data_IF_445306939748
#
_entry.id   IF_445306939748
#
_cell.length_a   1.000
_cell.length_b   1.000
_cell.length_c   1.000
_cell.angle_alpha   90.00
_cell.angle_beta   90.00
_cell.angle_gamma   90.00
#
_symmetry.space_group_name_H-M   'P 1'
#
loop_
_entity.id
_entity.type
_entity.pdbx_description
1 polymer ?
#
# COMPACT_ATOMS: atom_id res chain seq x y z
N UNK A 1 -10.98 -3.03 -13.17
CA UNK A 1 -9.71 -1.98 -13.45
C UNK A 1 -9.06 -1.91 -12.20
N UNK A 2 -7.57 -2.16 -12.26
CA UNK A 2 -7.04 -2.41 -10.83
C UNK A 2 -6.07 -0.75 -10.86
N UNK A 3 -6.18 -0.54 -9.34
CA UNK A 3 -5.66 0.59 -8.98
C UNK A 3 -5.34 0.65 -7.64
N UNK A 4 -3.79 1.57 -7.24
CA UNK A 4 -3.32 1.47 -5.80
C UNK A 4 -3.24 2.98 -5.59
N UNK A 5 -3.20 3.00 -4.11
CA UNK A 5 -2.85 3.94 -3.60
C UNK A 5 -1.48 3.79 -2.46
N UNK A 6 -0.51 4.95 -2.70
CA UNK A 6 0.35 5.05 -1.76
C UNK A 6 -0.24 6.07 -0.45
N UNK A 7 -0.24 5.38 0.49
CA UNK A 7 -0.08 6.46 2.04
C UNK A 7 1.29 6.24 3.06
N UNK A 8 1.67 7.38 3.44
CA UNK A 8 3.22 7.58 4.31
C UNK A 8 1.94 7.61 5.82
N UNK A 9 2.36 6.23 6.22
CA UNK A 9 2.39 6.16 7.73
C UNK A 9 2.87 7.39 8.70
N UNK A 10 1.98 7.59 9.94
CA UNK A 10 2.81 8.25 11.21
C UNK A 10 3.40 7.65 12.04
N UNK A 11 4.45 7.66 12.93
CA UNK A 11 4.98 7.09 13.86
C UNK A 11 4.18 6.40 14.71
N UNK A 12 4.01 5.17 14.96
CA UNK A 12 3.43 4.76 15.89
C UNK A 12 1.69 4.32 15.40
N UNK A 13 1.56 4.43 14.16
CA UNK A 13 0.33 4.37 13.49
C UNK A 13 -0.41 2.71 13.25
N UNK A 14 -1.43 2.70 13.76
CA UNK A 14 -2.17 1.39 13.88
C UNK A 14 -2.72 0.92 12.40
N UNK A 15 -2.89 -0.14 11.71
CA UNK A 15 -3.42 -0.20 10.22
C UNK A 15 -4.15 -1.86 10.60
N UNK A 16 -5.29 -1.70 10.86
CA UNK A 16 -6.50 -2.86 11.32
C UNK A 16 -5.68 -3.15 13.22
N UNK A 17 -5.54 -2.14 13.54
CA UNK A 17 -5.23 -2.52 14.96
C UNK A 17 -3.76 -2.85 15.29
N UNK A 18 -3.10 -3.04 14.15
CA UNK A 18 -1.84 -4.48 14.17
C UNK A 18 -0.74 -2.85 14.06
N UNK A 19 0.47 -3.08 14.83
CA UNK A 19 1.93 -2.29 14.13
C UNK A 19 1.97 -2.69 13.04
N UNK A 20 2.16 -1.23 12.42
CA UNK A 20 2.84 -1.33 10.53
C UNK A 20 4.38 -2.01 10.98
N UNK A 21 4.20 -2.65 9.43
CA UNK A 21 5.65 -3.58 9.19
C UNK A 21 6.05 -2.37 7.91
N UNK A 22 6.63 -0.92 8.44
CA UNK A 22 7.14 -0.02 7.41
C UNK A 22 6.44 1.58 7.47
N UNK A 23 6.98 2.30 6.94
CA UNK A 23 6.73 3.79 6.84
C UNK A 23 5.68 4.18 5.63
N UNK A 24 5.34 3.41 4.88
CA UNK A 24 4.65 2.80 3.78
C UNK A 24 3.44 2.26 3.00
N UNK A 25 1.73 2.78 3.27
CA UNK A 25 1.37 1.41 2.82
C UNK A 25 0.35 1.63 1.65
N UNK A 26 0.30 0.60 1.15
CA UNK A 26 -0.52 0.32 -0.52
C UNK A 26 -1.46 -0.06 -0.64
N UNK A 27 -2.95 0.13 -0.68
CA UNK A 27 -3.51 -0.14 -0.48
C UNK A 27 -4.16 -0.39 -2.50
N UNK A 28 -4.59 -1.33 -2.54
CA UNK A 28 -5.15 -2.02 -3.67
C UNK A 28 -6.53 -2.13 -4.06
N UNK A 29 -6.69 -1.80 -5.05
CA UNK A 29 -8.81 -1.19 -5.78
C UNK A 29 -8.71 -2.63 -6.44
N UNK A 30 -9.95 -3.13 -7.09
CA UNK A 30 -10.29 -3.89 -8.01
C UNK A 30 -12.07 -3.55 -8.06
N UNK A 31 -12.40 -2.65 -9.29
CA UNK A 31 -13.27 -2.09 -9.46
C UNK A 31 -13.76 -1.35 -8.50
N UNK A 32 -13.32 -0.54 -7.56
CA UNK A 32 -13.10 -0.02 -6.40
C UNK A 32 -13.43 -0.04 -5.14
N UNK A 33 -13.30 -2.04 -4.83
CA UNK A 33 -13.54 -2.37 -3.92
C UNK A 33 -12.06 -2.29 -3.27
N UNK A 34 -11.79 -2.35 -2.14
CA UNK A 34 -10.42 -2.34 -1.74
C UNK A 34 -10.28 -4.00 -1.55
N UNK A 35 -8.94 -4.47 -2.00
CA UNK A 35 -9.16 -6.05 -2.31
C UNK A 35 -7.15 -6.36 -1.48
N UNK A 36 -6.97 -5.57 -1.40
CA UNK A 36 -5.52 -5.48 -0.35
C UNK A 36 -4.87 -4.62 -0.23
N UNK A 37 -3.77 -4.78 0.40
CA UNK A 37 -2.78 -4.07 1.19
C UNK A 37 -1.51 -4.43 1.87
N UNK A 38 -0.41 -3.70 1.20
CA UNK A 38 0.90 -4.14 1.67
C UNK A 38 2.00 -3.12 1.86
N UNK A 39 2.18 -3.34 2.68
CA UNK A 39 3.48 -2.76 3.65
C UNK A 39 4.97 -2.17 3.08
N UNK A 40 5.34 -1.01 3.34
CA UNK A 40 6.92 -0.82 2.57
C UNK A 40 7.86 -0.17 3.60
N UNK A 41 8.77 -0.14 3.59
CA UNK A 41 10.01 0.60 4.24
C UNK A 41 9.86 1.65 3.85
N UNK A 42 10.49 1.94 2.63
CA UNK A 42 10.73 2.84 1.17
C UNK A 42 9.64 3.32 0.61
N UNK A 43 9.72 4.66 0.33
CA UNK A 43 8.75 4.91 -1.09
C UNK A 43 9.07 4.37 -2.11
N UNK A 44 10.27 4.33 -2.91
CA UNK A 44 10.71 3.60 -3.52
C UNK A 44 10.17 2.06 -4.19
N UNK A 45 10.21 1.13 -2.75
CA UNK A 45 9.75 -0.34 -2.53
C UNK A 45 8.19 -0.31 -3.14
N UNK A 46 7.41 1.10 -2.64
CA UNK A 46 6.36 0.91 -2.62
C UNK A 46 5.60 1.24 -4.26
N UNK A 47 6.71 2.59 -4.61
CA UNK A 47 6.28 2.72 -5.84
C UNK A 47 6.67 1.86 -7.14
N UNK A 48 7.47 1.02 -7.28
CA UNK A 48 8.04 0.54 -7.72
C UNK A 48 6.75 -0.79 -7.78
N UNK A 49 6.39 -1.75 -6.87
CA UNK A 49 5.05 -2.11 -6.05
C UNK A 49 3.92 -2.20 -6.99
N UNK A 50 3.48 -0.35 -7.14
CA UNK A 50 2.24 0.39 -7.58
C UNK A 50 2.77 -0.12 -8.91
N UNK A 51 3.84 0.20 -9.47
CA UNK A 51 4.10 -0.09 -11.08
C UNK A 51 4.00 -1.26 -11.67
N UNK A 52 4.17 -2.91 -10.93
CA UNK A 52 3.92 -4.04 -11.13
C UNK A 52 2.52 -4.06 -11.29
N UNK A 53 1.58 -3.57 -10.71
CA UNK A 53 0.05 -3.59 -11.03
C UNK A 53 -0.47 -3.15 -12.15
N UNK A 54 0.24 -2.35 -12.63
CA UNK A 54 -0.18 -1.35 -13.49
C UNK A 54 0.58 -2.24 -15.21
N UNK A 55 0.89 -3.05 -14.77
CA UNK A 55 1.68 -3.44 -15.95
C UNK A 55 1.11 -5.09 -16.42
N UNK A 56 -0.19 -5.34 -15.22
CA UNK A 56 -1.35 -6.54 -15.40
C UNK A 56 -2.46 -6.19 -15.62
#
# INVERSE_FOLDING_TARGET
>A
MRTATLEVLNEGELIFGTRTNGSYFVREYEDNEEVAGSFFNTEEEAKAYIETLNEK
#
